data_IF_006586720616
#
_entry.id   IF_006586720616
#
_cell.length_a   1.000
_cell.length_b   1.000
_cell.length_c   1.000
_cell.angle_alpha   90.00
_cell.angle_beta   90.00
_cell.angle_gamma   90.00
#
_symmetry.space_group_name_H-M   'P 1'
#
loop_
_entity.id
_entity.type
_entity.pdbx_description
1 polymer ?
#
# COMPACT_ATOMS: atom_id res chain seq x y z
N UNK A 1 -7.21 4.09 -14.85
CA UNK A 1 -5.99 4.29 -15.31
C UNK A 1 -5.26 3.19 -15.71
N UNK A 2 -5.55 2.49 -16.35
CA UNK A 2 -5.30 1.57 -17.27
C UNK A 2 -4.06 0.93 -16.72
N UNK A 3 -3.93 0.46 -15.10
CA UNK A 3 -2.61 0.04 -15.00
C UNK A 3 -2.88 -1.48 -14.59
N UNK A 4 -2.06 -2.49 -15.52
CA UNK A 4 -2.07 -3.92 -15.57
C UNK A 4 -1.87 -4.23 -13.84
N UNK A 5 -3.02 -4.67 -13.19
CA UNK A 5 -3.04 -5.10 -11.38
C UNK A 5 -1.85 -6.48 -11.80
N UNK A 6 -1.40 -7.17 -12.44
CA UNK A 6 -0.86 -8.31 -12.16
C UNK A 6 0.76 -7.95 -12.53
N UNK A 7 0.99 -6.70 -13.21
CA UNK A 7 2.52 -6.29 -13.62
C UNK A 7 3.29 -6.00 -12.28
N UNK A 8 4.97 -5.64 -12.56
CA UNK A 8 5.44 -5.89 -11.06
C UNK A 8 5.48 -4.49 -10.13
N UNK A 9 4.61 -3.42 -10.28
CA UNK A 9 4.56 -2.62 -9.49
C UNK A 9 3.79 -2.77 -8.60
N UNK A 10 2.84 -3.41 -8.67
CA UNK A 10 1.88 -4.19 -7.58
C UNK A 10 2.04 -5.09 -6.84
N UNK A 11 3.51 -5.50 -6.78
CA UNK A 11 3.82 -7.12 -6.46
C UNK A 11 5.12 -6.44 -5.39
N UNK A 12 5.21 -7.17 -4.50
CA UNK A 12 5.86 -6.36 -3.52
C UNK A 12 6.16 -7.74 -2.34
N UNK A 13 7.60 -8.37 -2.26
CA UNK A 13 7.87 -9.79 -1.14
C UNK A 13 7.87 -9.06 0.45
N UNK A 14 7.01 -9.10 1.01
CA UNK A 14 7.02 -8.81 2.81
C UNK A 14 7.26 -9.71 3.38
N UNK A 15 7.78 -9.42 4.33
CA UNK A 15 7.68 -10.51 5.50
C UNK A 15 6.60 -10.49 6.23
N UNK A 16 6.08 -11.09 6.12
CA UNK A 16 4.67 -11.87 6.51
C UNK A 16 4.18 -13.18 5.65
N UNK A 17 3.75 -13.74 6.90
CA UNK A 17 2.79 -15.18 6.03
C UNK A 17 1.12 -15.30 6.68
N UNK A 18 -0.03 -15.33 5.77
CA UNK A 18 -1.19 -15.39 5.77
C UNK A 18 -1.54 -13.94 5.98
N UNK A 19 -3.19 -13.90 6.73
CA UNK A 19 -3.92 -12.85 6.19
C UNK A 19 -3.20 -11.72 7.19
N UNK A 20 -3.15 -10.08 6.57
CA UNK A 20 -2.88 -9.14 7.25
C UNK A 20 -4.10 -8.40 7.85
N UNK A 21 -4.24 -8.09 9.14
CA UNK A 21 -5.05 -7.13 9.89
C UNK A 21 -5.94 -6.24 8.83
N UNK A 22 -7.37 -6.47 9.36
CA UNK A 22 -8.40 -5.50 8.75
C UNK A 22 -8.06 -4.00 8.57
N UNK A 23 -7.25 -3.60 10.04
CA UNK A 23 -6.77 -2.17 9.94
C UNK A 23 -5.45 -1.88 8.85
N UNK A 24 -4.55 -2.99 9.11
CA UNK A 24 -3.59 -2.62 6.97
C UNK A 24 -4.68 -2.39 6.08
N UNK A 25 -5.50 -3.17 5.63
CA UNK A 25 -6.16 -3.38 4.39
C UNK A 25 -6.75 -2.13 4.27
N UNK A 26 -7.49 -1.64 5.33
CA UNK A 26 -8.15 -0.35 5.63
C UNK A 26 -6.97 0.97 5.67
N UNK A 27 -6.25 0.90 6.08
CA UNK A 27 -5.35 2.16 6.22
C UNK A 27 -4.37 1.86 4.00
N UNK A 28 -4.08 0.66 3.82
CA UNK A 28 -3.80 0.48 2.08
C UNK A 28 -4.71 1.01 1.39
N UNK A 29 -5.96 0.85 1.64
CA UNK A 29 -7.39 1.56 0.58
C UNK A 29 -7.17 3.20 1.27
N UNK A 30 -7.22 3.48 2.09
CA UNK A 30 -7.27 4.88 2.11
C UNK A 30 -6.36 5.66 1.30
N UNK A 31 -5.02 5.07 1.58
CA UNK A 31 -3.97 5.29 0.68
C UNK A 31 -3.97 5.54 -0.87
N UNK A 32 -4.85 4.59 -1.17
CA UNK A 32 -4.89 4.30 -2.37
C UNK A 32 -5.55 5.37 -3.17
N UNK A 33 -7.12 5.58 -2.42
CA UNK A 33 -8.33 6.26 -2.72
C UNK A 33 -7.46 8.08 -2.60
N UNK A 34 -6.75 8.20 -2.05
CA UNK A 34 -6.01 9.57 -1.37
C UNK A 34 -5.04 9.79 -2.88
N UNK A 35 -4.05 8.44 -3.44
CA UNK A 35 -3.54 8.79 -4.44
C UNK A 35 -4.18 9.17 -6.28
N UNK A 36 -5.40 7.86 -5.92
CA UNK A 36 -5.81 8.41 -7.53
C UNK A 36 -6.92 9.60 -7.17
N UNK A 37 -7.13 9.96 -5.98
CA UNK A 37 -7.69 11.55 -6.25
C UNK A 37 -6.73 12.65 -6.92
N UNK A 38 -5.30 12.28 -6.04
CA UNK A 38 -4.34 13.13 -6.26
C UNK A 38 -3.65 13.31 -8.03
N UNK A 39 -3.62 12.23 -7.94
CA UNK A 39 -3.43 11.55 -9.88
C UNK A 39 -4.11 11.77 -10.66
N UNK A 40 -5.21 12.18 -10.36
CA UNK A 40 -6.64 12.25 -11.85
C UNK A 40 -6.18 11.86 -12.85
N UNK A 41 -5.98 10.59 -12.85
CA UNK A 41 -5.54 9.99 -13.95
C UNK A 41 -4.01 10.04 -14.55
N UNK A 42 -3.27 10.39 -13.74
CA UNK A 42 -1.88 10.62 -14.31
C UNK A 42 -1.31 9.24 -13.85
N UNK A 43 -0.94 8.53 -14.64
CA UNK A 43 -0.06 6.83 -14.06
C UNK A 43 1.24 7.46 -13.05
N UNK A 44 1.57 8.21 -13.84
CA UNK A 44 3.14 8.51 -13.42
C UNK A 44 2.99 8.91 -11.92
N UNK A 45 2.08 9.61 -11.82
CA UNK A 45 2.04 10.05 -10.69
C UNK A 45 1.32 9.11 -9.34
N UNK A 46 0.21 8.68 -9.63
CA UNK A 46 0.13 7.62 -9.27
C UNK A 46 1.13 6.34 -8.72
N UNK A 47 1.73 5.91 -9.69
CA UNK A 47 2.78 5.11 -9.38
C UNK A 47 3.79 5.66 -8.26
N UNK A 48 4.46 7.10 -8.80
CA UNK A 48 5.61 7.59 -7.64
C UNK A 48 4.69 7.81 -6.13
N UNK A 49 3.37 7.92 -5.88
CA UNK A 49 2.45 8.28 -4.92
C UNK A 49 2.67 6.49 -4.23
N UNK A 50 2.01 5.55 -5.00
CA UNK A 50 2.12 3.55 -4.43
C UNK A 50 3.70 3.49 -4.63
N UNK A 51 4.58 4.00 -4.80
CA UNK A 51 6.02 3.32 -4.36
C UNK A 51 6.35 4.17 -3.19
N UNK A 52 6.52 5.07 -2.83
CA UNK A 52 6.50 5.84 -1.40
C UNK A 52 5.44 5.03 -0.34
N UNK A 53 4.53 4.45 -0.72
CA UNK A 53 3.79 3.39 0.03
C UNK A 53 4.95 2.49 0.59
N UNK A 54 4.95 1.69 -0.68
CA UNK A 54 5.82 0.40 -0.61
C UNK A 54 6.99 0.54 0.25
N UNK A 55 7.71 1.94 0.25
CA UNK A 55 8.61 2.60 0.89
C UNK A 55 8.42 2.47 2.44
N UNK A 56 7.16 3.09 2.97
CA UNK A 56 6.71 3.24 3.95
C UNK A 56 6.50 1.92 5.24
N UNK A 57 5.76 0.69 4.24
CA UNK A 57 5.27 -0.47 4.61
C UNK A 57 6.87 -0.80 4.54
N UNK A 58 7.88 -1.24 3.73
CA UNK A 58 9.29 -1.70 3.77
C UNK A 58 10.26 -1.08 5.49
N UNK A 59 10.17 0.46 5.87
CA UNK A 59 10.43 0.79 6.54
C UNK A 59 9.62 0.14 8.13
N UNK A 60 8.60 0.27 7.95
CA UNK A 60 7.07 -0.30 9.19
C UNK A 60 7.13 -1.67 8.92
N UNK A 61 7.83 -2.33 8.68
CA UNK A 61 6.69 -3.88 8.50
C UNK A 61 5.97 -4.64 9.85
N UNK A 62 6.10 -3.83 11.30
CA UNK A 62 5.14 -4.34 12.04
C UNK A 62 3.85 -3.86 11.25
N UNK A 63 3.44 -2.97 10.79
CA UNK A 63 2.31 -2.70 10.27
C UNK A 63 1.49 -4.00 9.45
N UNK A 64 1.95 -4.77 9.26
CA UNK A 64 1.90 -6.21 8.43
C UNK A 64 1.07 -7.02 9.59
N UNK A 65 1.36 -6.85 10.85
CA UNK A 65 1.04 -7.41 12.14
C UNK A 65 -0.11 -6.85 13.07
N UNK A 66 -1.24 -7.95 13.58
CA UNK A 66 -1.99 -6.61 14.39
C UNK A 66 -1.44 -6.06 15.68
N UNK A 67 -0.19 -6.26 16.06
CA UNK A 67 0.73 -5.90 17.29
C UNK A 67 0.59 -4.34 17.03
N UNK A 68 1.06 -3.76 15.84
CA UNK A 68 1.04 -2.46 15.55
C UNK A 68 -0.05 -1.44 15.77
N UNK A 69 -0.92 -2.29 15.45
CA UNK A 69 -2.55 -1.81 15.46
C UNK A 69 -3.31 -1.55 16.36
N UNK A 70 -2.81 -1.88 17.48
CA UNK A 70 -3.37 -2.15 19.21
C UNK A 70 -3.03 -1.26 19.76
N UNK A 71 -1.32 -0.93 19.23
CA UNK A 71 -0.50 0.20 20.51
C UNK A 71 -0.51 1.30 19.56
N UNK A 72 -1.93 1.55 18.46
CA UNK A 72 -1.91 3.19 18.22
C UNK A 72 -3.32 4.12 18.25
#
# INVERSE_FOLDING_TARGET
>A
MGLDLNDEWNKELLPHQGRHPYAYHDYVLDKLSTYDRLAKGDKKKFLKLFERLKQEVRYNPEMLYKGYWRSK
#
